data_IF_420751402414
#
_entry.id   IF_420751402414
#
_cell.length_a   1.000
_cell.length_b   1.000
_cell.length_c   1.000
_cell.angle_alpha   90.00
_cell.angle_beta   90.00
_cell.angle_gamma   90.00
#
_symmetry.space_group_name_H-M   'P 1'
#
loop_
_entity.id
_entity.type
_entity.pdbx_description
1 polymer ?
#
# COMPACT_ATOMS: atom_id res chain seq x y z
N UNK A 1 -17.55 -0.62 14.79
CA UNK A 1 -18.42 -0.95 14.43
C UNK A 1 -19.41 -0.52 13.99
N UNK A 2 -19.30 0.04 12.92
CA UNK A 2 -20.32 1.47 12.23
C UNK A 2 -20.81 0.80 11.09
N UNK A 3 -22.30 0.49 10.78
CA UNK A 3 -22.96 0.02 9.53
C UNK A 3 -22.98 1.09 8.78
N UNK A 4 -22.14 0.68 7.42
CA UNK A 4 -21.83 1.18 6.12
C UNK A 4 -20.45 2.32 6.17
N UNK A 5 -19.62 2.03 7.29
CA UNK A 5 -18.47 2.89 6.95
C UNK A 5 -16.88 1.62 6.70
N UNK A 6 -15.83 1.96 5.73
CA UNK A 6 -14.67 0.94 5.67
C UNK A 6 -14.48 0.47 6.31
N UNK A 7 -14.45 -1.02 6.25
CA UNK A 7 -13.38 -1.97 7.53
C UNK A 7 -12.12 -1.48 7.81
N UNK A 8 -11.90 -1.04 8.96
CA UNK A 8 -10.62 -0.39 9.38
C UNK A 8 -10.21 -1.96 10.35
N UNK A 9 -8.82 -1.75 10.37
CA UNK A 9 -8.09 -2.79 11.27
C UNK A 9 -6.72 -1.84 11.31
N UNK A 10 -6.63 -2.34 12.70
CA UNK A 10 -5.36 -1.70 13.67
C UNK A 10 -4.61 -2.91 14.01
N UNK A 11 -3.33 -2.51 13.57
CA UNK A 11 -2.06 -3.51 13.64
C UNK A 11 -0.93 -2.93 13.04
N UNK A 12 0.43 -3.62 13.31
CA UNK A 12 1.37 -3.59 13.00
C UNK A 12 1.73 -3.02 11.25
N UNK A 13 2.35 -2.83 10.52
CA UNK A 13 3.11 -1.72 9.61
C UNK A 13 4.25 -2.79 9.25
N UNK A 14 5.17 -3.53 8.16
CA UNK A 14 6.26 -3.77 8.34
C UNK A 14 6.59 -2.83 7.20
N UNK A 15 7.61 -2.09 7.40
CA UNK A 15 8.71 -1.71 6.26
C UNK A 15 9.58 -2.28 5.57
N UNK A 16 9.34 -2.36 4.46
CA UNK A 16 10.56 -2.91 3.19
C UNK A 16 10.75 -2.53 2.56
N UNK A 17 12.03 -2.68 2.02
CA UNK A 17 12.98 -2.50 0.92
C UNK A 17 12.40 -2.65 -0.95
N UNK A 18 11.44 -3.63 -0.83
CA UNK A 18 11.09 -4.08 -2.28
C UNK A 18 9.67 -4.24 -2.34
N UNK A 19 9.21 -4.84 -3.64
CA UNK A 19 7.54 -5.29 -3.97
C UNK A 19 7.30 -6.42 -3.52
N UNK A 20 6.72 -6.67 -2.51
CA UNK A 20 6.32 -7.91 -2.13
C UNK A 20 5.00 -8.46 -2.98
N UNK A 21 5.49 -8.99 -4.16
CA UNK A 21 4.75 -9.60 -5.13
C UNK A 21 3.95 -10.88 -4.58
N UNK A 22 4.98 -11.81 -4.39
CA UNK A 22 4.60 -13.33 -4.52
C UNK A 22 3.52 -13.57 -3.22
N UNK A 23 2.28 -14.50 -3.32
CA UNK A 23 1.82 -14.84 -1.98
C UNK A 23 2.51 -15.58 -1.04
N UNK A 24 3.11 -16.24 -1.39
CA UNK A 24 4.25 -17.31 0.03
C UNK A 24 4.94 -15.82 0.43
N UNK A 25 5.73 -14.99 -0.01
CA UNK A 25 6.36 -13.78 0.38
C UNK A 25 5.78 -12.81 1.36
N UNK A 26 4.31 -12.54 0.81
CA UNK A 26 3.46 -11.73 2.31
C UNK A 26 2.92 -13.14 3.14
N UNK A 27 2.84 -14.38 3.28
CA UNK A 27 2.67 -15.23 4.06
C UNK A 27 4.00 -15.32 4.99
N UNK A 28 5.13 -15.48 4.30
CA UNK A 28 6.37 -15.37 5.07
C UNK A 28 6.36 -14.33 5.76
N UNK A 29 6.42 -13.25 5.57
CA UNK A 29 6.41 -11.73 5.98
C UNK A 29 5.42 -11.80 7.44
N UNK A 30 4.00 -11.97 7.00
CA UNK A 30 2.80 -12.45 8.13
C UNK A 30 3.23 -13.16 9.38
N UNK A 31 3.77 -14.53 9.29
CA UNK A 31 4.48 -15.33 9.96
C UNK A 31 5.53 -14.97 11.28
N UNK A 32 6.73 -14.08 10.38
CA UNK A 32 7.66 -13.66 11.18
C UNK A 32 7.19 -12.23 11.90
N UNK A 33 6.41 -11.19 11.16
CA UNK A 33 6.10 -10.05 12.08
C UNK A 33 4.68 -9.86 12.74
N UNK A 34 3.69 -10.65 12.15
CA UNK A 34 2.35 -10.68 12.43
C UNK A 34 1.80 -9.39 11.74
N UNK A 35 2.44 -8.62 10.81
CA UNK A 35 2.34 -7.26 10.44
C UNK A 35 0.92 -7.53 9.52
N UNK A 36 0.07 -6.64 9.96
CA UNK A 36 -1.50 -6.59 8.81
C UNK A 36 -1.01 -5.89 7.11
N UNK A 37 0.07 -5.11 6.85
CA UNK A 37 0.32 -4.72 5.82
C UNK A 37 1.83 -4.49 5.38
N UNK A 38 2.24 -4.80 4.39
CA UNK A 38 3.59 -3.87 4.57
C UNK A 38 3.45 -2.87 3.48
N UNK A 39 4.49 -1.74 3.55
CA UNK A 39 4.88 -0.76 2.71
C UNK A 39 6.53 -0.25 2.86
N UNK A 40 6.91 0.75 1.78
CA UNK A 40 8.00 0.65 1.25
C UNK A 40 8.66 2.01 1.68
N UNK A 41 7.62 2.85 2.60
CA UNK A 41 7.63 4.23 2.52
C UNK A 41 7.95 4.61 4.33
N UNK A 42 6.69 3.58 4.70
CA UNK A 42 6.00 4.78 6.57
C UNK A 42 7.20 4.56 7.18
N UNK A 43 8.14 3.44 7.10
CA UNK A 43 9.08 3.22 8.13
C UNK A 43 9.81 4.66 8.11
N UNK A 44 10.36 5.50 6.80
CA UNK A 44 11.85 5.97 6.54
C UNK A 44 10.47 7.31 7.18
N UNK A 45 9.45 7.66 7.12
CA UNK A 45 8.58 9.04 7.49
C UNK A 45 8.49 8.89 9.09
N UNK A 46 8.17 7.25 9.55
CA UNK A 46 8.29 7.11 11.21
C UNK A 46 9.31 7.50 11.71
N UNK A 47 10.58 7.28 10.66
CA UNK A 47 12.10 8.00 11.46
C UNK A 47 12.15 9.28 11.42
N UNK A 48 11.80 10.08 10.14
CA UNK A 48 12.23 11.09 10.65
C UNK A 48 10.95 11.94 11.26
N UNK A 49 9.98 11.81 11.37
CA UNK A 49 9.22 12.47 12.55
C UNK A 49 9.57 12.24 13.47
N UNK A 50 10.26 10.95 14.05
CA UNK A 50 10.68 10.68 15.82
C UNK A 50 11.72 11.61 16.07
N UNK A 51 12.57 11.69 14.74
CA UNK A 51 14.11 12.85 14.90
C UNK A 51 13.61 14.05 15.25
N UNK A 52 12.90 14.30 14.54
CA UNK A 52 11.93 15.66 14.29
C UNK A 52 10.72 15.91 15.77
N UNK A 53 10.25 14.80 16.75
CA UNK A 53 9.60 15.20 18.13
C UNK A 53 8.30 15.44 17.56
N UNK A 54 8.20 14.72 15.95
CA UNK A 54 6.20 15.42 15.79
C UNK A 54 5.67 14.09 15.47
N UNK A 55 4.20 14.06 16.29
CA UNK A 55 3.27 12.87 15.86
C UNK A 55 3.31 12.82 14.47
N UNK A 56 3.19 11.33 14.30
CA UNK A 56 3.08 10.29 13.56
C UNK A 56 2.10 9.71 13.67
N UNK A 57 1.37 9.54 12.50
CA UNK A 57 0.47 8.13 11.85
C UNK A 57 0.31 7.55 10.65
N UNK A 58 0.11 6.78 10.64
CA UNK A 58 -0.13 5.93 9.51
C UNK A 58 -1.83 5.02 9.20
N UNK A 59 -1.84 5.66 8.00
CA UNK A 59 -3.31 4.73 7.48
C UNK A 59 -2.87 4.43 5.98
N UNK A 60 -2.89 3.31 6.03
CA UNK A 60 -2.92 2.65 4.37
C UNK A 60 -4.20 1.94 4.15
N UNK A 61 -4.06 1.60 2.55
CA UNK A 61 -5.30 0.68 1.86
C UNK A 61 -4.71 -0.32 1.29
N UNK A 62 -4.95 -1.54 1.54
CA UNK A 62 -4.69 -2.28 0.91
C UNK A 62 -5.09 -2.76 0.02
N UNK A 63 -4.48 -2.48 -1.31
CA UNK A 63 -4.73 -2.55 -2.82
C UNK A 63 -5.00 -3.92 -3.62
N UNK A 64 -3.01 -5.07 -3.10
CA UNK A 64 -3.11 -6.11 -3.30
C UNK A 64 -3.30 -7.11 -2.02
N UNK A 65 -4.17 -8.31 -1.78
CA UNK A 65 -4.58 -8.79 -0.66
C UNK A 65 -3.56 -9.89 -0.72
N UNK A 66 -3.04 -10.41 0.64
CA UNK A 66 -2.40 -11.75 0.44
C UNK A 66 -2.97 -12.89 0.03
N UNK A 67 -4.10 -12.75 -0.51
CA UNK A 67 -4.29 -13.98 -1.47
C UNK A 67 -4.42 -13.18 -3.53
N UNK A 68 -3.38 -12.60 -3.55
CA UNK A 68 -3.47 -11.76 -4.71
C UNK A 68 -2.20 -11.68 -4.98
N UNK A 69 -1.58 -12.35 -6.49
CA UNK A 69 0.25 -11.98 -6.65
C UNK A 69 -0.04 -10.30 -6.81
N UNK A 70 0.78 -9.58 -7.61
CA UNK A 70 1.13 -8.52 -8.15
C UNK A 70 1.59 -8.76 -9.55
N UNK A 71 0.87 -8.05 -10.58
CA UNK A 71 1.31 -8.43 -12.03
C UNK A 71 2.60 -7.97 -12.57
N UNK A 72 2.90 -9.15 -13.33
CA UNK A 72 4.94 -8.82 -13.64
C UNK A 72 4.62 -7.13 -14.27
N UNK A 73 3.78 -6.87 -15.11
CA UNK A 73 3.63 -5.72 -15.66
C UNK A 73 4.07 -4.32 -14.87
N UNK A 74 3.55 -4.27 -14.02
CA UNK A 74 2.91 -3.28 -12.53
C UNK A 74 4.30 -3.61 -11.81
N UNK A 75 5.13 -4.79 -11.31
CA UNK A 75 6.40 -4.67 -11.16
C UNK A 75 7.46 -3.93 -11.24
N UNK A 76 7.15 -4.51 -12.68
CA UNK A 76 8.31 -3.69 -14.16
C UNK A 76 8.44 -2.18 -14.13
N UNK A 77 6.79 -1.61 -13.70
CA UNK A 77 6.79 -0.21 -14.00
C UNK A 77 6.94 0.76 -12.78
N UNK A 78 7.91 0.16 -11.51
CA UNK A 78 8.03 0.97 -10.29
C UNK A 78 9.59 0.66 -10.51
N UNK A 79 9.85 2.07 -10.61
CA UNK A 79 11.92 2.56 -10.88
C UNK A 79 12.50 2.50 -9.40
N UNK A 80 13.98 2.51 -9.50
CA UNK A 80 14.33 2.50 -8.70
C UNK A 80 14.06 3.39 -7.17
N UNK A 81 13.73 4.50 -7.74
CA UNK A 81 13.10 6.14 -6.75
C UNK A 81 11.92 5.78 -6.43
N UNK A 82 11.16 4.47 -6.50
CA UNK A 82 9.63 4.46 -6.23
C UNK A 82 8.43 4.89 -6.86
N UNK A 83 9.17 5.61 -8.28
CA UNK A 83 8.28 6.26 -9.00
C UNK A 83 7.90 5.61 -10.16
N UNK A 84 6.52 5.90 -11.06
CA UNK A 84 5.79 5.08 -12.10
C UNK A 84 6.68 4.87 -13.14
N UNK A 85 6.59 4.35 -14.07
CA UNK A 85 6.68 4.24 -15.78
C UNK A 85 5.86 3.95 -16.64
N UNK A 86 5.78 4.76 -17.01
CA UNK A 86 4.41 4.17 -18.22
C UNK A 86 4.69 3.57 -18.92
N UNK A 87 5.87 4.15 -19.47
CA UNK A 87 6.51 3.36 -20.65
C UNK A 87 6.74 1.77 -20.36
N UNK A 88 7.51 1.56 -19.07
CA UNK A 88 7.51 0.16 -18.58
C UNK A 88 6.19 -0.22 -18.41
N UNK A 89 5.22 0.35 -18.27
CA UNK A 89 4.20 -0.71 -17.64
C UNK A 89 3.42 -1.10 -19.42
N UNK A 90 3.26 0.29 -20.05
CA UNK A 90 2.80 -0.41 -21.60
C UNK A 90 3.60 -1.52 -22.74
N UNK A 91 4.92 -1.29 -22.04
CA UNK A 91 5.68 -2.09 -22.78
C UNK A 91 5.55 -3.62 -22.18
N UNK A 92 5.39 -4.06 -20.30
CA UNK A 92 4.79 -4.85 -19.62
C UNK A 92 3.74 -5.37 -20.39
N UNK A 93 2.75 -5.29 -20.37
CA UNK A 93 1.42 -5.02 -21.04
C UNK A 93 1.14 -5.80 -22.51
N UNK A 94 2.27 -5.09 -23.00
CA UNK A 94 2.36 -5.75 -24.75
C UNK A 94 2.70 -7.31 -24.86
N UNK A 95 4.05 -7.19 -23.73
CA UNK A 95 4.43 -8.26 -23.64
C UNK A 95 4.02 -9.66 -23.06
N UNK A 96 2.46 -8.80 -22.38
CA UNK A 96 1.48 -10.16 -21.44
C UNK A 96 0.21 -9.55 -21.41
N UNK A 97 -0.36 -9.71 -22.63
CA UNK A 97 -1.47 -9.07 -22.69
C UNK A 97 -2.78 -9.34 -22.34
N UNK A 98 -2.51 -10.84 -21.40
CA UNK A 98 -3.27 -11.06 -20.54
C UNK A 98 -3.65 -10.85 -18.79
N UNK A 99 -2.35 -10.42 -18.76
CA UNK A 99 -2.37 -9.38 -17.65
C UNK A 99 -3.43 -7.82 -17.15
N UNK A 100 -3.79 -7.36 -18.66
CA UNK A 100 -4.26 -6.37 -18.44
C UNK A 100 -5.83 -6.46 -17.91
N UNK A 101 -6.32 -7.39 -17.76
CA UNK A 101 -7.62 -7.62 -17.05
C UNK A 101 -7.49 -7.56 -15.47
N UNK A 102 -6.05 -7.90 -15.19
CA UNK A 102 -5.80 -7.84 -13.46
C UNK A 102 -5.00 -6.63 -13.33
N UNK A 103 -4.63 -5.71 -13.84
CA UNK A 103 -4.29 -4.74 -14.25
C UNK A 103 -5.43 -3.02 -14.15
N UNK A 104 -6.14 -3.70 -14.54
CA UNK A 104 -7.53 -2.72 -14.79
C UNK A 104 -8.22 -2.83 -13.38
N UNK A 105 -8.51 -4.54 -13.04
CA UNK A 105 -9.37 -4.56 -11.79
C UNK A 105 -8.08 -3.84 -10.51
N UNK A 106 -6.78 -4.06 -10.07
CA UNK A 106 -5.87 -3.71 -9.66
C UNK A 106 -5.97 -1.51 -9.61
N UNK A 107 -6.18 -1.17 -10.53
CA UNK A 107 -6.49 0.28 -11.17
C UNK A 107 -7.49 0.86 -10.56
N UNK A 108 -8.99 0.07 -10.19
CA UNK A 108 -10.07 0.67 -10.10
C UNK A 108 -10.41 0.27 -8.52
N UNK A 109 -9.40 -0.83 -7.92
CA UNK A 109 -9.10 -0.73 -6.38
C UNK A 109 -9.04 0.09 -5.99
N UNK A 110 -7.43 0.50 -6.37
CA UNK A 110 -6.99 1.88 -6.14
C UNK A 110 -7.11 3.07 -5.90
N UNK A 111 -8.55 3.19 -6.89
CA UNK A 111 -9.55 4.15 -7.02
C UNK A 111 -10.30 4.42 -6.22
N UNK A 112 -10.53 3.26 -5.47
CA UNK A 112 -11.71 3.06 -4.53
C UNK A 112 -10.95 3.13 -2.77
N UNK A 113 -9.33 2.95 -2.89
CA UNK A 113 -8.46 3.10 -2.05
C UNK A 113 -8.17 4.18 -2.04
N UNK A 114 -8.13 4.93 -2.69
CA UNK A 114 -7.49 6.65 -2.48
C UNK A 114 -8.65 7.50 -2.12
N UNK A 115 -9.98 7.03 -2.87
CA UNK A 115 -11.43 7.66 -1.95
C UNK A 115 -11.49 7.82 -0.72
N UNK A 116 -11.39 5.96 -0.06
CA UNK A 116 -11.31 5.95 1.51
C UNK A 116 -10.59 6.54 1.82
N UNK A 117 -9.61 6.33 1.78
CA UNK A 117 -7.94 7.01 2.57
C UNK A 117 -8.06 8.84 2.50
N UNK A 118 -8.77 9.31 1.45
CA UNK A 118 -8.94 10.84 1.13
C UNK A 118 -10.21 11.38 2.23
N UNK A 119 -11.27 10.72 2.63
CA UNK A 119 -12.29 10.81 3.73
C UNK A 119 -11.90 9.98 5.53
N UNK A 120 -10.78 9.45 5.95
CA UNK A 120 -10.15 8.95 6.44
C UNK A 120 -9.08 9.89 7.16
N UNK A 121 -8.27 10.38 6.20
CA UNK A 121 -7.32 11.99 6.41
C UNK A 121 -7.99 12.44 6.75
N UNK A 122 -8.90 13.02 6.40
CA UNK A 122 -9.62 14.21 6.94
C UNK A 122 -10.27 14.53 8.08
N UNK A 123 -10.59 13.18 8.95
CA UNK A 123 -10.89 13.24 10.43
C UNK A 123 -9.52 12.81 10.88
N UNK A 124 -8.50 12.14 10.78
CA UNK A 124 -7.33 11.99 11.18
C UNK A 124 -5.93 12.98 11.69
N UNK A 125 -5.94 14.27 10.21
CA UNK A 125 -4.89 15.33 11.04
C UNK A 125 -5.83 15.88 12.50
N UNK A 126 -6.78 16.66 12.24
CA UNK A 126 -7.45 16.94 13.32
C UNK A 126 -7.26 16.61 15.00
N UNK A 127 -7.12 15.17 14.86
CA UNK A 127 -7.12 13.94 15.91
C UNK A 127 -5.74 13.55 16.32
N UNK A 128 -4.85 13.74 15.59
CA UNK A 128 -3.33 13.69 15.65
C UNK A 128 -2.78 14.89 16.46
N UNK A 129 -3.07 16.21 15.82
CA UNK A 129 -2.76 17.42 16.51
C UNK A 129 -3.24 17.90 17.86
N UNK A 130 -4.19 17.21 18.54
CA UNK A 130 -5.03 17.33 19.30
C UNK A 130 -4.49 15.92 20.84
N UNK A 131 -3.52 15.29 20.05
CA UNK A 131 -2.68 14.64 21.13
C UNK A 131 -3.22 13.03 21.31
N UNK A 132 -4.11 13.00 20.92
CA UNK A 132 -5.52 11.72 21.40
C UNK A 132 -6.32 12.36 22.47
#
# INVERSE_FOLDING_TARGET
>A
RTVGGPKVSIGPIVGVDHVVAKRVEKLGLFTKTRAFAADMESHGVARAASEAEVPFGVVRVVIDPSNREVPSAMIRSVRPDGSTSIGAFLAGLALNPLEIGACLSLALDAAIAFRSLRHVGRGLAPALLRGL
#
